data_IF_469918235682
#
_entry.id   IF_469918235682
#
_cell.length_a   1.000
_cell.length_b   1.000
_cell.length_c   1.000
_cell.angle_alpha   90.00
_cell.angle_beta   90.00
_cell.angle_gamma   90.00
#
_symmetry.space_group_name_H-M   'P 1'
#
loop_
_entity.id
_entity.type
_entity.pdbx_description
1 polymer ?
#
# COMPACT_ATOMS: atom_id res chain seq x y z
N UNK A 1 -9.85 -47.18 -8.97
CA UNK A 1 -9.02 -46.47 -9.25
C UNK A 1 -9.66 -45.08 -9.00
N UNK A 2 -8.72 -44.46 -8.21
CA UNK A 2 -9.29 -42.90 -8.24
C UNK A 2 -8.06 -41.87 -8.16
N UNK A 3 -8.32 -41.50 -9.92
CA UNK A 3 -7.66 -40.35 -10.57
C UNK A 3 -7.09 -38.75 -9.84
N UNK A 4 -5.99 -39.14 -8.92
CA UNK A 4 -5.77 -37.89 -8.56
C UNK A 4 -5.22 -37.26 -9.50
N UNK A 5 -5.45 -36.45 -10.25
CA UNK A 5 -4.72 -35.35 -11.30
C UNK A 5 -4.41 -34.52 -9.83
N UNK A 6 -2.98 -33.81 -9.82
CA UNK A 6 -2.64 -32.91 -9.24
C UNK A 6 -2.79 -32.00 -9.19
N UNK A 7 -3.81 -30.66 -8.13
CA UNK A 7 -3.87 -29.56 -8.55
C UNK A 7 -2.93 -29.35 -8.68
N UNK A 8 -2.98 -28.13 -10.20
CA UNK A 8 -1.57 -27.17 -10.59
C UNK A 8 -1.73 -26.00 -9.41
N UNK A 9 -0.91 -25.89 -8.50
CA UNK A 9 -0.82 -25.22 -7.56
C UNK A 9 -0.31 -23.96 -8.79
N UNK A 10 -1.33 -22.96 -8.91
CA UNK A 10 -0.86 -21.57 -9.63
C UNK A 10 0.37 -20.91 -8.53
N UNK A 11 1.71 -20.88 -9.53
CA UNK A 11 2.70 -19.88 -8.78
C UNK A 11 1.69 -18.57 -8.02
N UNK A 12 2.49 -18.24 -6.68
CA UNK A 12 1.69 -17.06 -5.72
C UNK A 12 2.01 -16.21 -6.60
N UNK A 13 1.17 -15.01 -6.92
CA UNK A 13 0.97 -14.02 -7.95
C UNK A 13 0.56 -12.68 -6.79
N UNK A 14 1.59 -11.85 -6.93
CA UNK A 14 1.21 -10.22 -6.87
C UNK A 14 0.97 -9.25 -7.97
N UNK A 15 0.40 -8.66 -7.29
CA UNK A 15 -0.25 -7.18 -8.78
C UNK A 15 -1.11 -6.38 -7.27
N UNK A 16 -0.73 -5.03 -7.78
CA UNK A 16 -1.26 -3.84 -7.71
C UNK A 16 -1.75 -3.16 -9.25
N UNK A 17 -2.93 -3.17 -8.77
CA UNK A 17 -3.84 -3.13 -9.55
C UNK A 17 -4.62 -1.85 -9.59
N UNK A 18 -5.35 -0.99 -10.60
CA UNK A 18 -5.70 0.34 -10.45
C UNK A 18 -6.67 0.47 -11.68
N UNK A 19 -7.45 1.62 -11.61
CA UNK A 19 -8.21 2.10 -13.13
C UNK A 19 -8.76 3.61 -12.41
N UNK A 20 -7.95 4.84 -13.46
CA UNK A 20 -8.05 5.85 -13.53
C UNK A 20 -9.72 6.87 -13.55
N UNK A 21 -9.96 7.53 -12.42
CA UNK A 21 -11.74 8.20 -12.95
C UNK A 21 -11.25 8.77 -13.95
N UNK A 22 -12.31 9.17 -14.93
CA UNK A 22 -12.27 9.58 -16.37
C UNK A 22 -11.67 10.96 -16.13
N UNK A 23 -11.44 11.69 -17.42
CA UNK A 23 -10.25 12.69 -16.99
C UNK A 23 -11.59 14.03 -16.82
N UNK A 24 -12.65 13.96 -17.52
CA UNK A 24 -13.75 14.83 -17.26
C UNK A 24 -14.16 14.71 -16.19
N UNK A 25 -14.42 13.54 -15.16
CA UNK A 25 -14.75 13.15 -14.01
C UNK A 25 -14.00 13.31 -12.73
N UNK A 26 -12.66 13.81 -12.94
CA UNK A 26 -11.70 14.19 -11.93
C UNK A 26 -12.11 15.21 -11.13
N UNK A 27 -12.15 15.17 -9.83
CA UNK A 27 -12.31 16.45 -9.06
C UNK A 27 -11.24 17.44 -9.23
N UNK A 28 -11.70 18.76 -9.59
CA UNK A 28 -10.80 19.97 -8.97
C UNK A 28 -10.57 19.85 -7.50
N UNK A 29 -9.35 20.58 -7.14
CA UNK A 29 -9.50 21.24 -5.65
C UNK A 29 -9.42 22.69 -5.65
N UNK A 30 -9.98 22.73 -4.02
CA UNK A 30 -10.42 23.74 -3.44
C UNK A 30 -11.52 24.15 -3.66
N UNK A 31 -12.35 25.10 -2.34
CA UNK A 31 -13.43 25.68 -2.50
C UNK A 31 -13.58 27.09 -3.88
N UNK A 32 -12.75 28.12 -3.14
CA UNK A 32 -13.37 29.55 -4.27
C UNK A 32 -12.74 29.56 -5.36
N UNK A 33 -11.67 28.07 -5.36
CA UNK A 33 -10.80 28.52 -6.43
C UNK A 33 -10.40 27.08 -7.39
N UNK A 34 -11.25 26.70 -7.77
CA UNK A 34 -10.81 25.22 -8.40
C UNK A 34 -9.60 25.24 -9.17
N UNK A 35 -8.81 24.02 -8.74
CA UNK A 35 -7.57 23.84 -9.09
C UNK A 35 -7.25 22.41 -9.58
N UNK A 36 -6.38 21.97 -10.69
CA UNK A 36 -5.68 20.04 -10.46
C UNK A 36 -4.15 20.34 -10.59
N UNK A 37 -3.78 19.45 -10.07
CA UNK A 37 -2.20 19.02 -10.01
C UNK A 37 -1.91 17.61 -10.47
N UNK A 38 -1.15 17.07 -10.25
CA UNK A 38 -0.69 15.89 -10.66
C UNK A 38 -1.31 15.08 -10.14
N UNK A 39 -0.96 14.68 -8.56
CA UNK A 39 -1.90 13.78 -7.78
C UNK A 39 -3.19 13.66 -7.75
N UNK A 40 -3.83 15.14 -7.56
CA UNK A 40 -5.26 15.34 -7.86
C UNK A 40 -6.08 14.41 -9.36
N UNK A 41 -5.02 14.00 -10.55
CA UNK A 41 -5.18 13.85 -11.98
C UNK A 41 -5.04 12.16 -11.75
N UNK A 42 -4.56 11.74 -10.99
CA UNK A 42 -4.72 10.07 -10.03
C UNK A 42 -5.70 9.77 -9.38
N UNK A 43 -7.10 10.38 -9.57
CA UNK A 43 -8.02 10.02 -8.91
C UNK A 43 -8.29 8.99 -9.61
N UNK A 44 -9.28 7.29 -8.76
CA UNK A 44 -9.65 6.19 -8.81
C UNK A 44 -9.88 5.19 -8.05
N UNK A 45 -9.38 4.29 -8.36
CA UNK A 45 -9.47 3.13 -7.67
C UNK A 45 -8.40 1.66 -7.83
N UNK A 46 -8.07 1.70 -6.61
CA UNK A 46 -7.48 0.31 -6.69
C UNK A 46 -7.23 -0.96 -5.22
N UNK A 47 -6.47 -2.03 -6.10
CA UNK A 47 -6.57 -3.06 -5.41
C UNK A 47 -5.34 -3.86 -5.27
N UNK A 48 -4.96 -4.52 -4.16
CA UNK A 48 -3.48 -5.90 -3.90
C UNK A 48 -4.67 -6.92 -4.57
N UNK A 49 -3.91 -7.56 -5.35
CA UNK A 49 -4.27 -8.97 -5.56
C UNK A 49 -2.87 -10.64 -5.28
N UNK A 50 -3.64 -10.82 -4.21
CA UNK A 50 -2.39 -11.55 -3.46
C UNK A 50 -2.83 -13.24 -3.77
N UNK A 51 -2.44 -14.01 -4.90
CA UNK A 51 -3.20 -15.11 -5.18
C UNK A 51 -4.34 -15.17 -5.76
N UNK A 52 -4.90 -14.31 -6.32
CA UNK A 52 -6.37 -14.52 -6.52
C UNK A 52 -7.30 -13.59 -5.31
N UNK A 53 -6.59 -13.24 -3.94
CA UNK A 53 -7.05 -12.45 -3.04
C UNK A 53 -7.23 -11.08 -3.16
N UNK A 54 -8.01 -10.61 -3.37
CA UNK A 54 -8.71 -8.69 -3.59
C UNK A 54 -8.42 -8.50 -2.35
N UNK A 55 -7.29 -7.37 -2.47
CA UNK A 55 -6.93 -6.29 -0.60
C UNK A 55 -7.89 -5.44 -1.50
N UNK A 56 -8.67 -4.86 -0.38
CA UNK A 56 -9.43 -3.45 -0.99
C UNK A 56 -10.64 -3.40 -1.84
N UNK A 57 -10.66 -4.73 -1.64
CA UNK A 57 -11.76 -4.62 -2.45
C UNK A 57 -13.39 -4.62 -1.36
N UNK A 58 -14.25 -4.33 -1.77
CA UNK A 58 -15.56 -3.88 -0.70
C UNK A 58 -16.41 -4.87 -1.15
N UNK A 59 -17.09 -5.30 0.09
CA UNK A 59 -17.96 -6.76 0.32
C UNK A 59 -19.23 -6.15 -0.21
N UNK A 60 -20.02 -7.29 -0.84
CA UNK A 60 -21.63 -7.21 -1.52
C UNK A 60 -22.36 -5.83 -0.38
N UNK A 61 -21.88 -5.89 0.64
CA UNK A 61 -23.22 -5.36 1.78
C UNK A 61 -22.33 -3.68 1.34
N UNK A 62 -21.16 -3.38 1.67
CA UNK A 62 -20.86 -2.18 1.48
C UNK A 62 -21.37 -1.61 -0.39
N UNK A 63 -21.06 -2.85 -1.08
CA UNK A 63 -21.27 -2.36 -2.27
C UNK A 63 -22.67 -1.80 -2.64
N UNK A 64 -23.49 -2.60 -1.71
CA UNK A 64 -25.48 -2.68 -1.95
C UNK A 64 -25.76 -1.19 -1.07
N UNK A 65 -25.00 -1.09 0.20
CA UNK A 65 -25.16 0.08 0.88
C UNK A 65 -24.67 1.39 -0.09
N UNK A 66 -23.58 1.77 -1.21
CA UNK A 66 -23.12 2.67 -1.69
C UNK A 66 -23.98 2.81 -2.89
N UNK A 67 -25.04 1.71 -3.37
CA UNK A 67 -25.64 1.61 -4.47
C UNK A 67 -26.63 2.47 -4.13
N UNK A 68 -27.45 2.33 -2.87
CA UNK A 68 -28.57 2.86 -2.59
C UNK A 68 -28.40 4.57 -2.40
N UNK A 69 -27.50 4.64 -1.67
CA UNK A 69 -26.71 6.01 -1.85
C UNK A 69 -26.38 6.67 -3.20
N UNK A 70 -26.57 6.17 -3.89
CA UNK A 70 -26.27 6.88 -6.23
C UNK A 70 -25.06 6.38 -6.44
N UNK A 71 -24.07 5.89 -5.67
CA UNK A 71 -22.76 5.40 -6.13
C UNK A 71 -22.99 4.37 -7.35
N UNK A 72 -22.51 4.22 -8.59
CA UNK A 72 -22.34 3.06 -9.44
C UNK A 72 -20.70 2.78 -9.43
N UNK A 73 -19.62 3.25 -8.53
CA UNK A 73 -18.42 3.25 -8.75
C UNK A 73 -17.80 1.45 -8.83
N UNK A 74 -16.97 1.27 -9.23
CA UNK A 74 -16.17 0.07 -9.40
C UNK A 74 -16.37 -0.76 -7.64
N UNK A 75 -16.03 -1.96 -7.43
CA UNK A 75 -16.10 -2.15 -5.82
C UNK A 75 -14.69 -2.19 -5.37
N UNK A 76 -13.88 -1.05 -5.55
CA UNK A 76 -12.98 -1.04 -4.75
C UNK A 76 -12.47 0.38 -4.09
N UNK A 77 -11.69 0.22 -3.13
CA UNK A 77 -11.12 1.65 -2.17
C UNK A 77 -10.92 2.28 -3.77
N UNK A 78 -11.60 4.10 -3.52
CA UNK A 78 -11.28 4.68 -4.24
C UNK A 78 -11.07 6.05 -3.52
N UNK A 79 -9.48 5.93 -3.90
CA UNK A 79 -8.66 7.36 -3.73
C UNK A 79 -7.53 7.71 -4.80
N UNK A 80 -6.58 8.62 -4.59
CA UNK A 80 -5.53 9.05 -5.46
C UNK A 80 -4.75 7.90 -5.02
N UNK A 81 -4.37 7.22 -6.53
CA UNK A 81 -3.52 5.95 -6.74
C UNK A 81 -2.10 6.26 -6.26
N UNK A 82 -1.83 7.52 -6.97
CA UNK A 82 -0.18 8.62 -6.21
C UNK A 82 -0.09 8.20 -4.81
N UNK A 83 -1.45 8.05 -3.78
CA UNK A 83 -0.90 7.53 -2.41
C UNK A 83 -0.16 6.60 -2.35
N UNK A 84 -1.07 5.29 -2.86
CA UNK A 84 -0.46 3.99 -2.47
C UNK A 84 1.01 3.67 -3.00
N UNK A 85 0.93 4.90 -4.73
CA UNK A 85 2.75 4.82 -4.83
C UNK A 85 3.52 5.28 -4.01
N UNK A 86 3.33 6.21 -3.91
CA UNK A 86 3.95 6.85 -2.72
C UNK A 86 4.19 6.42 -1.73
N UNK A 87 3.21 5.76 -1.10
CA UNK A 87 3.31 4.81 0.34
C UNK A 87 4.01 3.77 0.09
N UNK A 88 4.22 2.93 -1.01
CA UNK A 88 5.04 1.51 -1.70
C UNK A 88 6.16 2.25 -1.53
N UNK A 89 6.78 3.44 -2.50
CA UNK A 89 8.12 4.08 -2.60
C UNK A 89 8.91 4.45 -0.94
N UNK A 90 7.93 4.57 -0.12
CA UNK A 90 8.47 4.88 1.19
C UNK A 90 8.60 3.66 1.89
N UNK A 91 7.85 2.68 1.32
CA UNK A 91 8.43 1.75 2.26
C UNK A 91 9.06 1.12 1.84
N UNK A 92 9.70 0.46 0.53
CA UNK A 92 10.01 -0.52 0.05
C UNK A 92 11.60 -0.69 0.03
N UNK A 93 12.65 0.68 0.56
CA UNK A 93 14.07 0.65 1.26
C UNK A 93 13.77 -0.64 2.59
N UNK A 94 12.87 -0.37 3.22
CA UNK A 94 12.80 -0.84 4.42
C UNK A 94 12.37 -2.53 4.46
N UNK A 95 11.30 -2.80 3.47
CA UNK A 95 10.64 -4.16 3.54
C UNK A 95 11.65 -5.05 2.46
N UNK A 96 12.42 -4.46 2.10
CA UNK A 96 13.98 -4.96 0.77
C UNK A 96 14.88 -5.29 1.69
N UNK A 97 15.17 -4.67 2.85
CA UNK A 97 15.81 -4.85 3.73
C UNK A 97 15.88 -6.24 4.89
N UNK A 98 17.05 -7.35 4.24
CA UNK A 98 16.50 -8.62 5.30
C UNK A 98 16.12 -8.58 7.02
N UNK A 99 15.51 -8.85 7.59
CA UNK A 99 15.09 -8.73 8.60
C UNK A 99 15.80 -10.20 8.89
N UNK A 100 16.84 -10.38 10.48
CA UNK A 100 17.48 -10.40 11.09
C UNK A 100 16.86 -11.98 11.50
N UNK A 101 17.70 -13.33 12.21
CA UNK A 101 16.39 -14.13 12.51
C UNK A 101 16.37 -13.98 13.40
N UNK A 102 17.23 -13.41 14.36
CA UNK A 102 16.61 -13.05 15.83
C UNK A 102 15.35 -12.17 16.01
N UNK A 103 15.17 -11.62 14.94
CA UNK A 103 14.01 -10.36 15.10
C UNK A 103 12.92 -10.76 14.10
N UNK A 104 12.82 -11.84 13.94
CA UNK A 104 11.54 -12.54 12.90
C UNK A 104 10.16 -12.87 14.25
N UNK A 105 10.51 -13.05 15.40
CA UNK A 105 9.44 -13.55 16.43
C UNK A 105 8.89 -11.97 16.69
N UNK A 106 10.19 -10.95 16.84
CA UNK A 106 9.36 -9.64 16.96
C UNK A 106 8.66 -9.39 15.61
N UNK A 107 9.25 -8.83 14.65
CA UNK A 107 8.15 -8.61 13.42
C UNK A 107 6.93 -9.40 13.10
N UNK A 108 6.94 -10.99 13.42
CA UNK A 108 5.73 -11.59 13.67
C UNK A 108 4.42 -11.56 14.83
N UNK A 109 4.95 -10.57 15.98
CA UNK A 109 4.21 -10.14 16.77
C UNK A 109 3.10 -9.01 16.62
N UNK A 110 1.96 -9.51 17.58
CA UNK A 110 1.18 -8.84 17.32
C UNK A 110 1.61 -7.45 18.49
N UNK A 111 1.51 -6.39 17.88
CA UNK A 111 1.82 -5.12 18.87
C UNK A 111 1.43 -4.62 20.00
N UNK A 112 -0.26 -5.18 19.79
CA UNK A 112 -1.29 -4.93 20.33
C UNK A 112 -1.34 -6.00 22.08
N UNK A 113 -0.23 -6.59 22.02
CA UNK A 113 0.55 -7.37 23.03
C UNK A 113 1.48 -6.77 23.48
N UNK A 114 2.37 -5.90 23.02
CA UNK A 114 3.38 -5.62 24.01
C UNK A 114 2.44 -4.50 25.24
N UNK A 115 3.98 -4.21 26.06
CA UNK A 115 3.61 -3.68 27.54
C UNK A 115 3.72 -2.36 26.97
N UNK A 116 2.56 -1.51 27.49
CA UNK A 116 2.69 -0.12 28.00
C UNK A 116 3.77 0.18 29.15
N UNK A 117 4.55 0.90 29.02
CA UNK A 117 5.79 1.47 30.05
C UNK A 117 5.61 2.82 30.17
N UNK A 118 5.92 2.65 31.55
CA UNK A 118 5.71 4.41 32.48
C UNK A 118 7.11 5.00 32.15
N UNK A 119 8.04 4.56 31.26
CA UNK A 119 9.26 4.90 30.71
C UNK A 119 10.13 4.53 28.96
N UNK A 120 9.14 4.96 28.00
CA UNK A 120 9.85 4.65 27.02
C UNK A 120 11.47 4.93 26.73
N UNK A 121 12.10 4.24 26.61
CA UNK A 121 13.64 4.48 26.23
C UNK A 121 13.61 4.35 24.53
N UNK A 122 14.74 5.11 24.21
CA UNK A 122 15.18 5.72 22.76
C UNK A 122 15.20 4.50 21.94
N UNK A 123 15.51 2.90 22.62
CA UNK A 123 15.61 2.05 22.46
C UNK A 123 14.10 1.49 21.98
N UNK A 124 13.64 1.39 22.64
CA UNK A 124 11.79 1.31 22.56
C UNK A 124 11.26 2.00 21.10
N UNK A 125 11.64 3.22 21.24
CA UNK A 125 10.83 4.43 20.43
C UNK A 125 11.78 3.72 18.82
N UNK A 126 12.57 3.44 18.86
CA UNK A 126 13.31 2.75 17.97
C UNK A 126 13.25 1.30 17.39
N UNK A 127 13.03 0.49 18.27
CA UNK A 127 12.11 -0.86 18.12
C UNK A 127 10.59 -0.46 17.27
N UNK A 128 9.83 0.62 17.61
CA UNK A 128 8.21 0.34 17.57
C UNK A 128 8.12 1.22 16.21
N UNK A 129 9.42 2.14 15.89
CA UNK A 129 9.31 2.69 14.87
C UNK A 129 9.88 1.96 13.57
N UNK A 130 10.56 1.36 13.88
CA UNK A 130 10.97 0.21 12.63
C UNK A 130 9.78 -0.76 12.54
N UNK A 131 8.75 -1.48 14.17
CA UNK A 131 8.00 -1.77 13.20
C UNK A 131 7.09 -1.32 12.44
N UNK A 132 6.48 -0.14 12.65
CA UNK A 132 5.43 0.58 12.07
C UNK A 132 6.37 0.85 10.58
N UNK A 133 7.39 0.68 10.60
CA UNK A 133 7.77 1.04 9.17
C UNK A 133 7.90 0.20 8.02
N UNK A 134 7.32 -1.28 8.86
CA UNK A 134 7.06 -2.21 7.76
C UNK A 134 5.28 -1.74 7.50
N UNK A 135 4.92 -1.26 7.66
CA UNK A 135 3.22 -1.17 7.39
C UNK A 135 2.52 -0.28 5.98
N UNK A 136 2.23 -0.77 5.23
CA UNK A 136 2.16 -0.38 3.88
C UNK A 136 0.86 0.67 4.38
N UNK A 137 0.99 1.98 4.81
CA UNK A 137 0.06 3.42 4.90
C UNK A 137 -1.39 3.27 4.05
N UNK A 138 -2.44 3.01 4.99
CA UNK A 138 -4.36 3.36 4.40
C UNK A 138 -4.80 3.78 5.53
N UNK A 139 -3.87 4.75 6.33
CA UNK A 139 -4.82 5.69 7.15
C UNK A 139 -5.58 6.83 6.54
N UNK A 140 -5.52 6.84 5.38
CA UNK A 140 -6.45 8.12 4.83
C UNK A 140 -7.93 7.04 3.94
N UNK A 141 -7.65 5.78 4.00
CA UNK A 141 -9.10 5.24 3.64
C UNK A 141 -10.08 4.22 4.97
N UNK A 142 -11.27 4.38 5.26
CA UNK A 142 -11.74 4.24 5.80
C UNK A 142 -11.68 2.82 6.58
N UNK A 143 -11.73 2.22 7.64
CA UNK A 143 -11.51 0.71 7.99
C UNK A 143 -10.88 0.00 7.32
N UNK A 144 -9.65 0.17 6.72
CA UNK A 144 -8.58 -0.21 5.25
C UNK A 144 -7.76 -1.46 6.12
N UNK A 145 -7.90 -2.61 5.75
CA UNK A 145 -6.82 -3.61 6.50
C UNK A 145 -5.35 -3.30 6.62
N UNK A 146 -5.04 -3.71 7.55
CA UNK A 146 -3.61 -3.50 8.17
C UNK A 146 -2.71 -4.57 6.83
N UNK A 147 -1.72 -3.99 6.22
CA UNK A 147 -1.02 -4.64 5.18
C UNK A 147 0.47 -4.84 6.00
N UNK A 148 1.14 -5.47 6.75
CA UNK A 148 2.76 -5.42 6.50
C UNK A 148 3.18 -6.57 6.32
N UNK A 149 4.75 -5.97 5.72
CA UNK A 149 5.43 -6.77 4.66
C UNK A 149 7.01 -6.34 5.29
N UNK A 150 7.89 -7.96 4.87
CA UNK A 150 9.05 -8.00 5.55
C UNK A 150 10.04 -9.22 4.86
N UNK A 151 10.68 -8.66 4.40
CA UNK A 151 12.25 -9.24 3.76
C UNK A 151 12.50 -10.67 4.79
N UNK A 152 12.35 -11.84 4.17
CA UNK A 152 13.42 -12.56 5.15
C UNK A 152 14.63 -13.68 4.20
N UNK A 153 15.76 -13.60 4.46
CA UNK A 153 16.46 -14.75 3.84
C UNK A 153 17.41 -15.72 4.41
N UNK A 154 16.52 -17.01 3.60
CA UNK A 154 17.05 -18.36 4.96
C UNK A 154 17.30 -19.07 3.47
N UNK A 155 16.51 -20.32 3.13
CA UNK A 155 16.99 -21.23 2.34
C UNK A 155 16.26 -20.41 0.91
N UNK A 156 15.60 -19.07 0.85
CA UNK A 156 15.04 -18.79 -0.17
C UNK A 156 15.08 -17.13 0.18
N UNK A 157 15.22 -16.20 -0.46
CA UNK A 157 14.61 -14.84 -0.53
C UNK A 157 13.18 -14.62 -0.84
N UNK A 158 13.18 -14.13 0.15
CA UNK A 158 11.18 -13.76 0.04
C UNK A 158 10.50 -13.05 0.89
N UNK A 159 10.33 -12.17 0.34
CA UNK A 159 9.00 -10.92 1.21
C UNK A 159 7.45 -11.73 1.86
N UNK A 160 7.06 -11.60 3.19
CA UNK A 160 5.96 -11.75 3.52
C UNK A 160 5.18 -10.56 3.71
N UNK A 161 3.79 -10.69 3.50
CA UNK A 161 2.79 -10.28 3.66
C UNK A 161 1.73 -10.47 4.46
N UNK A 162 1.50 -10.14 5.54
CA UNK A 162 0.75 -10.40 6.35
C UNK A 162 -0.37 -9.55 6.54
N UNK A 163 -1.70 -9.59 6.17
CA UNK A 163 -2.94 -8.62 6.45
C UNK A 163 -3.59 -9.12 7.44
N UNK A 164 -4.74 -8.17 7.83
CA UNK A 164 -5.80 -8.06 8.94
C UNK A 164 -6.69 -7.06 8.52
N UNK A 165 -8.18 -7.65 8.49
CA UNK A 165 -9.12 -6.73 9.04
C UNK A 165 -9.31 -6.00 10.06
N UNK A 166 -9.57 -4.51 10.04
CA UNK A 166 -9.85 -3.95 11.20
C UNK A 166 -11.26 -4.28 11.64
N UNK A 167 -11.44 -4.43 12.93
CA UNK A 167 -13.05 -4.86 13.28
C UNK A 167 -13.98 -4.20 13.04
N UNK A 168 -15.13 -4.30 12.30
CA UNK A 168 -15.90 -3.47 12.08
C UNK A 168 -16.66 -2.48 13.35
N UNK A 169 -16.43 -1.44 12.89
CA UNK A 169 -17.20 -0.70 13.96
C UNK A 169 -18.31 -0.45 13.44
N UNK A 170 -19.77 -0.59 14.41
CA UNK A 170 -20.97 -0.43 14.07
C UNK A 170 -21.79 0.48 13.28
N UNK A 171 -20.82 1.47 13.63
CA UNK A 171 -21.15 2.92 12.67
C UNK A 171 -20.25 2.74 11.73
N UNK A 172 -19.38 1.92 11.00
CA UNK A 172 -18.54 1.74 9.84
C UNK A 172 -19.36 0.93 8.48
N UNK A 173 -19.51 1.98 7.83
CA UNK A 173 -20.28 1.67 6.40
C UNK A 173 -19.19 0.83 5.52
N UNK A 174 -18.00 1.08 5.83
CA UNK A 174 -16.84 0.18 4.72
C UNK A 174 -16.68 -1.19 5.28
N UNK A 175 -16.72 -2.06 4.52
CA UNK A 175 -16.08 -3.61 4.93
C UNK A 175 -15.65 -3.86 3.59
N UNK A 176 -14.02 -4.33 3.80
CA UNK A 176 -13.32 -5.06 2.62
C UNK A 176 -13.63 -7.07 2.93
N UNK A 177 -13.76 -7.32 1.65
CA UNK A 177 -13.77 -8.92 1.27
C UNK A 177 -12.47 -9.23 1.69
N UNK A 178 -12.31 -10.60 1.96
CA UNK A 178 -11.18 -11.24 2.54
C UNK A 178 -11.47 -12.23 3.99
N UNK A 179 -10.34 -12.80 3.81
CA UNK A 179 -10.35 -13.76 5.23
C UNK A 179 -10.10 -12.54 6.03
N UNK A 180 -10.54 -12.35 7.73
CA UNK A 180 -9.98 -11.90 8.59
C UNK A 180 -9.14 -11.18 8.89
N UNK A 181 -7.82 -12.33 8.76
CA UNK A 181 -6.49 -12.00 8.96
C UNK A 181 -6.12 -13.53 7.59
N UNK A 182 -4.48 -13.11 6.60
CA UNK A 182 -4.21 -13.61 6.04
C UNK A 182 -2.75 -13.77 6.04
N UNK A 183 -1.88 -14.56 5.23
CA UNK A 183 -0.18 -14.48 5.33
C UNK A 183 -0.01 -14.91 4.29
N UNK A 184 1.05 -14.82 3.60
CA UNK A 184 1.32 -15.06 2.04
C UNK A 184 3.00 -14.91 1.87
N UNK A 185 3.88 -15.57 1.21
CA UNK A 185 5.02 -14.85 1.06
C UNK A 185 5.04 -15.24 -0.33
N UNK A 186 6.14 -14.51 -1.47
CA UNK A 186 6.57 -14.40 -2.46
C UNK A 186 7.82 -14.34 -2.42
N UNK A 187 9.08 -14.64 -3.59
CA UNK A 187 10.45 -14.22 -4.00
C UNK A 187 10.03 -12.69 -3.78
N UNK A 188 11.56 -12.24 -3.48
CA UNK A 188 11.54 -10.57 -3.45
C UNK A 188 11.52 -10.24 -4.72
N UNK A 189 11.98 -10.91 -5.75
CA UNK A 189 11.96 -10.31 -7.14
C UNK A 189 10.08 -10.39 -7.56
N UNK A 190 9.45 -11.07 -7.21
CA UNK A 190 7.99 -10.85 -7.45
C UNK A 190 6.76 -9.67 -7.60
N UNK A 191 7.91 -9.30 -5.93
CA UNK A 191 7.55 -7.95 -5.49
C UNK A 191 8.00 -6.80 -5.70
N UNK A 192 8.78 -6.90 -5.94
CA UNK A 192 10.03 -5.66 -7.00
C UNK A 192 9.41 -5.75 -8.20
N UNK A 193 8.95 -6.46 -9.05
CA UNK A 193 8.77 -6.78 -10.43
C UNK A 193 7.22 -6.19 -10.80
N UNK A 194 6.17 -6.82 -9.49
CA UNK A 194 5.17 -5.56 -8.92
C UNK A 194 4.64 -4.53 -9.18
N UNK A 195 5.80 -4.07 -8.39
CA UNK A 195 6.02 -2.77 -7.95
C UNK A 195 6.33 -1.52 -9.20
N UNK A 196 7.13 -2.14 -10.20
CA UNK A 196 7.92 -1.85 -11.40
C UNK A 196 6.68 -1.35 -12.06
N UNK A 197 5.95 -2.61 -12.15
CA UNK A 197 4.70 -2.80 -13.19
C UNK A 197 3.58 -1.50 -12.50
N UNK A 198 3.65 -1.46 -11.51
CA UNK A 198 2.34 -0.35 -11.19
C UNK A 198 3.38 0.84 -11.06
N UNK A 199 4.25 1.43 -10.99
CA UNK A 199 4.89 2.48 -11.70
C UNK A 199 5.14 2.73 -13.04
N UNK A 200 5.26 1.67 -13.67
CA UNK A 200 5.28 2.16 -15.41
C UNK A 200 3.88 1.95 -15.94
N UNK A 201 2.96 1.38 -15.13
CA UNK A 201 1.58 1.74 -15.32
C UNK A 201 0.86 3.22 -15.42
N UNK A 202 0.94 3.07 -14.23
CA UNK A 202 0.59 4.82 -13.25
C UNK A 202 1.42 6.08 -14.22
N UNK A 203 2.54 5.63 -14.53
CA UNK A 203 3.85 6.67 -15.49
C UNK A 203 2.97 7.17 -16.77
N UNK A 204 2.98 5.85 -17.31
CA UNK A 204 2.22 5.96 -18.69
C UNK A 204 1.07 6.31 -18.30
N UNK A 205 0.18 5.63 -17.84
CA UNK A 205 -1.12 6.49 -17.48
C UNK A 205 -1.46 8.59 -17.55
N UNK A 206 -0.73 8.22 -16.39
CA UNK A 206 -0.36 9.91 -16.50
C UNK A 206 0.52 10.58 -17.65
N UNK A 207 1.01 10.29 -18.14
CA UNK A 207 1.70 11.09 -19.41
C UNK A 207 1.05 11.26 -20.45
N UNK A 208 -0.26 10.05 -20.55
CA UNK A 208 -1.05 10.36 -21.41
C UNK A 208 -1.97 11.42 -21.48
N UNK A 209 -2.49 11.56 -19.88
CA UNK A 209 -3.50 12.53 -19.10
C UNK A 209 -2.89 13.86 -19.11
N UNK A 210 -1.52 14.03 -19.43
CA UNK A 210 -0.73 15.51 -19.25
C UNK A 210 -0.51 15.59 -20.53
N UNK A 211 -0.30 15.10 -21.53
CA UNK A 211 -0.61 15.12 -23.37
C UNK A 211 -1.91 15.25 -23.46
N UNK A 212 -3.02 15.10 -23.14
CA UNK A 212 -3.97 15.39 -23.55
C UNK A 212 -4.39 16.78 -22.75
N UNK A 213 -4.30 16.93 -22.16
CA UNK A 213 -4.57 18.64 -21.09
C UNK A 213 -3.58 19.61 -21.81
N UNK A 214 -2.13 19.01 -22.20
CA UNK A 214 -1.00 19.91 -23.05
C UNK A 214 -2.34 20.30 -24.25
N UNK A 215 -3.00 19.09 -25.04
CA UNK A 215 -3.09 19.43 -25.99
C UNK A 215 -4.93 20.69 -26.39
N UNK A 216 -5.88 19.88 -25.12
CA UNK A 216 -6.94 20.87 -24.83
C UNK A 216 -7.12 21.75 -24.34
N UNK A 217 -5.99 21.96 -23.47
CA UNK A 217 -5.96 22.92 -22.27
C UNK A 217 -6.72 22.74 -20.85
N UNK A 218 -6.67 23.48 -20.03
CA UNK A 218 -7.34 23.61 -18.69
C UNK A 218 -8.74 23.39 -18.55
N UNK A 219 -9.29 22.36 -17.83
CA UNK A 219 -11.06 22.30 -17.99
C UNK A 219 -11.75 23.92 -17.45
N UNK A 220 -12.77 23.77 -18.24
CA UNK A 220 -13.58 25.19 -17.74
C UNK A 220 -13.89 25.31 -16.47
N UNK A 221 -12.87 26.71 -16.01
CA UNK A 221 -12.87 27.34 -14.17
C UNK A 221 -12.04 26.63 -13.21
N UNK A 222 -11.14 25.44 -14.29
CA UNK A 222 -9.93 24.74 -13.51
C UNK A 222 -8.62 25.77 -14.00
N UNK A 223 -7.90 25.94 -12.55
CA UNK A 223 -6.61 26.60 -13.03
C UNK A 223 -5.55 25.24 -12.65
N UNK A 224 -4.99 25.53 -14.14
CA UNK A 224 -3.87 23.99 -14.51
C UNK A 224 -2.75 25.46 -14.89
N UNK A 225 -1.61 24.54 -14.26
CA UNK A 225 -0.27 24.76 -15.02
C UNK A 225 0.34 23.63 -15.60
N UNK A 226 0.13 23.74 -16.83
CA UNK A 226 0.64 22.68 -17.51
C UNK A 226 2.12 22.32 -17.55
N UNK A 227 2.84 23.42 -17.46
CA UNK A 227 4.22 23.44 -17.76
C UNK A 227 4.47 23.31 -16.14
N UNK A 228 4.38 23.53 -15.03
CA UNK A 228 4.68 22.93 -13.81
C UNK A 228 4.39 21.45 -13.57
N UNK A 229 3.14 21.00 -14.35
CA UNK A 229 2.03 19.27 -14.33
C UNK A 229 3.37 18.98 -14.78
N UNK A 230 3.71 19.28 -16.12
CA UNK A 230 4.94 18.21 -16.94
C UNK A 230 6.01 18.23 -15.83
N UNK A 231 6.72 19.25 -15.34
CA UNK A 231 8.05 19.11 -14.88
C UNK A 231 8.14 18.18 -13.59
N UNK A 232 6.53 17.98 -12.72
CA UNK A 232 6.47 17.36 -11.63
C UNK A 232 6.03 15.71 -12.23
N UNK A 233 5.24 15.72 -13.29
CA UNK A 233 5.43 14.11 -14.03
C UNK A 233 6.81 13.50 -14.17
N UNK A 234 7.78 14.58 -14.67
CA UNK A 234 9.05 14.22 -15.26
C UNK A 234 9.73 13.61 -13.94
N UNK A 235 9.78 14.51 -12.92
CA UNK A 235 10.45 14.67 -11.29
C UNK A 235 9.80 12.68 -10.92
N UNK A 236 8.62 13.23 -11.06
CA UNK A 236 7.63 11.91 -10.42
C UNK A 236 8.14 10.37 -11.38
N UNK A 237 9.00 10.13 -12.41
CA UNK A 237 9.38 8.78 -13.05
C UNK A 237 10.46 8.64 -12.52
N UNK A 238 11.63 9.61 -11.38
CA UNK A 238 12.56 9.12 -11.21
C UNK A 238 12.69 8.58 -9.96
N UNK A 239 11.29 8.64 -9.62
CA UNK A 239 11.14 8.78 -7.50
C UNK A 239 11.33 6.87 -7.63
N UNK A 240 10.83 5.91 -8.29
CA UNK A 240 11.21 4.34 -8.51
C UNK A 240 12.63 4.21 -8.15
N UNK A 241 13.08 4.70 -8.66
CA UNK A 241 14.89 4.34 -8.47
C UNK A 241 15.63 5.12 -7.34
N UNK A 242 15.19 5.98 -7.48
CA UNK A 242 15.47 6.92 -6.09
C UNK A 242 14.92 5.68 -4.59
N UNK A 243 14.14 5.28 -5.07
CA UNK A 243 13.83 4.28 -3.73
C UNK A 243 14.31 2.99 -3.61
N UNK A 244 14.20 2.40 -4.95
CA UNK A 244 15.49 1.30 -4.49
C UNK A 244 16.86 1.14 -4.74
N UNK A 245 17.36 2.59 -4.74
CA UNK A 245 18.93 2.68 -4.79
C UNK A 245 19.29 3.14 -3.42
N UNK A 246 17.94 3.63 -2.40
CA UNK A 246 18.37 3.49 -0.93
C UNK A 246 18.12 2.40 -0.22
N UNK A 247 19.59 2.98 0.61
CA UNK A 247 20.14 1.43 1.41
C UNK A 247 19.59 2.83 2.82
N UNK A 248 19.09 1.41 3.82
CA UNK A 248 18.27 1.88 5.07
C UNK A 248 19.62 2.07 5.86
N UNK A 249 19.78 2.63 6.59
CA UNK A 249 20.57 3.18 7.90
C UNK A 249 20.02 2.73 9.25
N UNK A 250 19.62 1.12 9.39
CA UNK A 250 19.05 0.38 10.55
C UNK A 250 19.66 0.07 11.77
N UNK A 251 19.40 0.99 12.60
CA UNK A 251 20.34 0.59 13.98
C UNK A 251 20.04 -0.73 14.52
N UNK A 252 20.70 -1.83 14.27
CA UNK A 252 19.73 -3.23 14.54
C UNK A 252 20.74 -3.62 15.83
N UNK A 253 21.01 -2.75 16.49
CA UNK A 253 21.70 -3.08 17.74
C UNK A 253 20.81 -2.31 18.97
N UNK A 254 20.27 -0.80 18.24
CA UNK A 254 19.31 -0.40 19.19
C UNK A 254 17.57 -1.20 18.99
N UNK A 255 17.53 -1.52 17.59
CA UNK A 255 16.03 -2.57 17.45
C UNK A 255 16.01 -3.95 18.01
N UNK A 256 17.20 -4.18 18.46
CA UNK A 256 17.72 -5.70 19.27
C UNK A 256 17.26 -5.25 20.38
N UNK A 257 17.61 -4.06 20.67
CA UNK A 257 17.64 -3.72 22.31
C UNK A 257 16.13 -3.80 22.59
N UNK A 258 15.68 -2.48 21.93
CA UNK A 258 13.86 -2.61 21.64
C UNK A 258 13.41 -3.35 21.33
N UNK A 259 13.33 -4.47 20.88
CA UNK A 259 12.59 -5.16 21.03
C UNK A 259 12.68 -6.64 21.84
N UNK A 260 13.61 -6.99 22.49
CA UNK A 260 13.58 -7.54 23.50
C UNK A 260 13.55 -7.21 24.77
N UNK A 261 12.76 -5.81 25.18
CA UNK A 261 12.47 -5.03 26.25
C UNK A 261 10.58 -5.59 25.73
N UNK A 262 10.38 -4.85 24.73
CA UNK A 262 8.80 -4.68 24.03
C UNK A 262 8.39 -6.27 24.67
N UNK A 263 8.92 -7.57 24.27
CA UNK A 263 8.51 -8.48 24.27
C UNK A 263 8.70 -9.55 25.21
N UNK A 264 9.58 -8.70 26.50
CA UNK A 264 9.54 -9.30 27.86
C UNK A 264 8.93 -8.86 28.87
N UNK A 265 7.55 -9.68 29.08
CA UNK A 265 6.98 -10.55 30.59
C UNK A 265 6.63 -12.07 30.20
N UNK A 266 6.91 -12.51 31.51
CA UNK A 266 6.34 -14.18 31.85
C UNK A 266 4.71 -13.15 31.73
N UNK A 267 3.79 -14.54 31.03
CA UNK A 267 2.28 -14.27 31.36
C UNK A 267 2.70 -15.05 32.89
#
# INVERSE_FOLDING_TARGET
MTDHRPVRRTPPAIRFQFQLRPLDQVHPWGRDKQTLHWFGLTEGWYWLDLTGHQLLRYSAETVRRRQADGHDDPPYADYYIARLWEDLLQLLPTILEPVPADLLPFIEADATTWTTRDNESDADTTAEEWYGDHYLDFGYLRNAPNVRCWRTISTDDTVTIDWWNQRPDPNDDIIFTGPARGRTAFCTQQLTDAVRDLDHQLMAAMDKRVSELEGRGSPPGVELDLVALRNEHRERMTWLTHALDRTPATDWAATRAGAARLRNRPT
#
